data_IF_209676495453
#
_entry.id   IF_209676495453
#
_cell.length_a   1.000
_cell.length_b   1.000
_cell.length_c   1.000
_cell.angle_alpha   90.00
_cell.angle_beta   90.00
_cell.angle_gamma   90.00
#
_symmetry.space_group_name_H-M   'P 1'
#
loop_
_entity.id
_entity.type
_entity.pdbx_description
1 polymer ?
#
# COMPACT_ATOMS: atom_id res chain seq x y z
N UNK A 1 -7.49 -8.08 -10.89
CA UNK A 1 -6.98 -7.74 -9.58
C UNK A 1 -8.01 -7.66 -8.58
N UNK A 2 -8.33 -8.31 -7.78
CA UNK A 2 -9.20 -8.56 -6.56
C UNK A 2 -9.05 -7.54 -5.54
N UNK A 3 -10.42 -6.44 -5.26
CA UNK A 3 -10.60 -5.71 -3.56
C UNK A 3 -10.83 -6.15 -2.77
N UNK A 4 -10.67 -6.16 -1.88
CA UNK A 4 -10.66 -7.19 -0.87
C UNK A 4 -11.02 -5.95 0.77
N UNK A 5 -12.16 -5.09 1.21
CA UNK A 5 -12.33 -4.45 1.82
C UNK A 5 -12.70 -5.47 3.21
N UNK A 6 -11.60 -4.92 4.33
CA UNK A 6 -12.01 -5.25 5.75
C UNK A 6 -13.61 -4.56 6.40
N UNK A 7 -13.43 -3.98 5.62
CA UNK A 7 -14.66 -2.62 5.94
C UNK A 7 -16.00 -3.40 6.07
N UNK A 8 -16.31 -4.15 5.55
CA UNK A 8 -17.20 -5.14 5.29
C UNK A 8 -17.20 -6.23 6.62
N UNK A 9 -18.54 -6.22 7.27
CA UNK A 9 -18.69 -7.13 8.30
C UNK A 9 -18.91 -9.07 7.97
N UNK A 10 -19.07 -9.17 6.69
CA UNK A 10 -19.17 -10.28 6.17
C UNK A 10 -17.68 -10.44 5.48
N UNK A 11 -16.89 -10.06 4.89
CA UNK A 11 -15.55 -9.98 4.58
C UNK A 11 -14.23 -9.98 6.12
N UNK A 12 -14.58 -9.03 6.99
CA UNK A 12 -14.19 -9.54 8.29
C UNK A 12 -14.50 -10.38 9.36
N UNK A 13 -15.42 -11.48 9.39
CA UNK A 13 -16.02 -12.83 9.49
C UNK A 13 -15.35 -13.88 9.16
N UNK A 14 -14.96 -13.59 7.30
CA UNK A 14 -14.16 -14.19 7.00
C UNK A 14 -12.42 -14.70 6.95
N UNK A 15 -12.52 -13.30 7.15
CA UNK A 15 -10.74 -12.94 7.90
C UNK A 15 -10.36 -13.39 9.01
N UNK A 16 -11.26 -13.91 10.10
CA UNK A 16 -11.50 -14.81 11.55
C UNK A 16 -10.92 -15.85 10.94
N UNK A 17 -11.67 -17.05 9.87
CA UNK A 17 -10.74 -17.96 9.08
C UNK A 17 -9.68 -17.72 8.78
N UNK A 18 -8.80 -16.95 8.99
CA UNK A 18 -7.54 -16.00 8.65
C UNK A 18 -6.58 -17.04 7.59
N UNK A 19 -6.84 -18.27 7.89
CA UNK A 19 -5.63 -19.44 7.13
C UNK A 19 -6.78 -19.79 5.23
N UNK A 20 -7.83 -19.87 5.48
CA UNK A 20 -8.83 -19.86 4.40
C UNK A 20 -8.93 -18.70 3.67
N UNK A 21 -8.99 -18.00 4.04
CA UNK A 21 -9.39 -16.59 3.28
C UNK A 21 -8.23 -16.52 2.50
N UNK A 22 -7.37 -16.56 3.67
CA UNK A 22 -5.37 -15.80 2.44
C UNK A 22 -5.38 -17.30 1.73
N UNK A 23 -5.63 -18.65 1.74
CA UNK A 23 -5.72 -19.37 0.48
C UNK A 23 -6.37 -19.41 -0.44
N UNK A 24 -7.55 -18.59 -0.32
CA UNK A 24 -8.35 -19.15 -1.38
C UNK A 24 -8.05 -17.61 -2.45
N UNK A 25 -6.84 -16.59 -1.71
CA UNK A 25 -6.81 -15.58 -3.09
C UNK A 25 -5.92 -16.23 -3.80
N UNK A 26 -6.31 -16.84 -4.99
CA UNK A 26 -5.23 -17.09 -6.32
C UNK A 26 -5.09 -15.90 -7.23
N UNK A 27 -5.58 -15.01 -6.74
CA UNK A 27 -5.19 -13.23 -7.47
C UNK A 27 -4.77 -12.67 -6.72
N UNK A 28 -3.74 -11.89 -7.25
CA UNK A 28 -3.31 -10.13 -6.53
C UNK A 28 -4.05 -9.68 -6.03
N UNK A 29 -4.21 -9.59 -4.96
CA UNK A 29 -5.21 -8.79 -3.74
C UNK A 29 -4.92 -7.71 -3.04
N UNK A 30 -5.69 -6.76 -3.03
CA UNK A 30 -5.36 -5.28 -2.72
C UNK A 30 -6.48 -5.78 -1.50
N UNK A 31 -5.57 -5.21 -0.17
CA UNK A 31 -6.55 -5.28 0.94
C UNK A 31 -5.84 -3.82 2.37
N UNK A 32 -7.30 -3.26 2.77
CA UNK A 32 -6.88 -2.64 3.74
C UNK A 32 -6.69 -2.97 4.94
N UNK A 33 -5.76 -3.51 5.57
CA UNK A 33 -5.17 -4.56 6.82
C UNK A 33 -5.34 -4.00 8.18
N UNK A 34 -5.64 -2.64 8.58
CA UNK A 34 -5.92 -1.77 9.74
C UNK A 34 -7.21 -2.52 10.50
N UNK A 35 -8.11 -3.35 9.93
CA UNK A 35 -8.93 -4.09 11.07
C UNK A 35 -8.51 -5.33 11.50
N UNK A 36 -7.49 -6.00 10.80
CA UNK A 36 -7.32 -6.94 10.62
C UNK A 36 -5.79 -7.25 11.00
N UNK A 37 -4.39 -6.58 11.70
CA UNK A 37 -3.39 -6.68 11.65
C UNK A 37 -3.36 -8.64 11.94
N UNK A 38 -3.84 -9.76 12.43
CA UNK A 38 -3.47 -10.73 12.59
C UNK A 38 -3.80 -11.54 11.23
N UNK A 39 -4.15 -10.59 10.65
CA UNK A 39 -3.74 -11.59 8.85
C UNK A 39 -2.39 -11.51 8.35
N UNK A 40 -1.55 -11.16 8.99
CA UNK A 40 -0.32 -11.04 8.38
C UNK A 40 0.72 -12.17 8.50
N UNK A 41 -0.14 -12.75 9.93
CA UNK A 41 0.64 -14.32 9.79
C UNK A 41 0.51 -15.36 9.07
N UNK A 42 -0.66 -15.25 8.32
CA UNK A 42 -1.39 -16.35 7.58
C UNK A 42 -0.64 -15.74 6.21
N UNK A 43 -0.82 -14.45 5.75
CA UNK A 43 0.45 -13.82 4.77
C UNK A 43 1.54 -14.37 4.79
N UNK A 44 2.02 -14.31 5.66
CA UNK A 44 3.50 -14.70 5.76
C UNK A 44 3.55 -16.33 5.66
N UNK A 45 2.59 -16.88 6.53
CA UNK A 45 2.54 -18.93 5.87
C UNK A 45 2.48 -18.86 4.17
N UNK A 46 1.81 -17.85 3.76
CA UNK A 46 0.71 -18.15 2.35
C UNK A 46 2.45 -17.89 1.54
N UNK A 47 2.97 -16.49 1.94
CA UNK A 47 4.53 -16.71 1.07
C UNK A 47 5.06 -17.26 1.54
N UNK A 48 5.39 -17.69 2.24
CA UNK A 48 6.43 -18.71 2.42
C UNK A 48 6.34 -19.69 1.84
N UNK A 49 5.11 -20.24 1.62
CA UNK A 49 4.51 -21.60 0.47
C UNK A 49 4.98 -21.35 -0.63
N UNK A 50 4.17 -20.38 -0.92
CA UNK A 50 4.47 -20.03 -2.16
C UNK A 50 4.80 -18.51 -2.58
N UNK A 51 5.81 -18.58 -3.24
CA UNK A 51 6.87 -17.47 -3.13
C UNK A 51 6.84 -16.35 -4.72
N UNK A 52 5.59 -16.83 -5.64
CA UNK A 52 5.07 -15.94 -6.51
C UNK A 52 5.04 -14.31 -6.01
N UNK A 53 5.84 -13.28 -6.67
CA UNK A 53 5.87 -12.08 -6.59
C UNK A 53 4.17 -11.29 -6.44
N UNK A 54 3.82 -9.98 -5.87
CA UNK A 54 2.91 -9.35 -6.22
C UNK A 54 2.02 -10.02 -5.94
N UNK A 55 1.45 -11.09 -5.10
CA UNK A 55 0.51 -11.70 -4.76
C UNK A 55 -0.68 -10.80 -3.82
N UNK A 56 -0.09 -9.93 -2.71
CA UNK A 56 -0.23 -9.43 -1.30
C UNK A 56 -0.26 -7.75 -1.92
N UNK A 57 -0.88 -6.86 -2.31
CA UNK A 57 -0.66 -5.38 -2.08
C UNK A 57 -1.53 -5.00 -0.69
N UNK A 58 -0.97 -4.81 0.18
CA UNK A 58 -1.58 -4.35 1.66
C UNK A 58 -1.58 -2.73 1.60
N UNK A 59 -2.39 -2.10 1.52
CA UNK A 59 -2.95 -0.78 2.02
C UNK A 59 -3.26 -0.49 2.91
N UNK A 60 -3.06 1.20 3.67
CA UNK A 60 -3.50 1.53 4.70
C UNK A 60 -3.31 2.85 4.95
N UNK A 61 -4.11 3.61 5.83
CA UNK A 61 -3.82 4.88 5.60
C UNK A 61 -2.95 5.26 7.40
N UNK A 62 -2.98 4.65 8.04
CA UNK A 62 -1.86 4.36 9.28
C UNK A 62 -0.55 3.71 8.82
N UNK A 63 0.66 4.06 9.58
CA UNK A 63 1.91 3.96 9.32
C UNK A 63 1.96 1.81 10.25
N UNK A 64 2.04 1.26 8.97
CA UNK A 64 2.21 0.30 9.37
C UNK A 64 3.51 -0.46 10.44
N UNK A 65 4.58 0.33 10.24
CA UNK A 65 5.83 0.24 11.56
C UNK A 65 5.22 0.32 12.78
N UNK A 66 4.52 1.48 13.13
CA UNK A 66 3.66 1.75 14.38
C UNK A 66 3.14 0.26 15.44
N UNK A 67 2.43 -0.37 14.33
CA UNK A 67 1.70 -1.66 14.94
C UNK A 67 2.44 -2.57 15.17
N UNK A 68 2.14 -3.07 16.72
CA UNK A 68 3.00 -4.04 17.71
C UNK A 68 3.26 -5.51 16.97
N UNK A 69 2.08 -5.54 16.26
CA UNK A 69 2.60 -7.22 15.42
C UNK A 69 2.83 -7.43 13.85
N UNK A 70 3.93 -6.20 13.67
CA UNK A 70 4.42 -6.03 12.66
C UNK A 70 5.62 -6.02 12.30
N UNK A 71 6.29 -6.55 13.90
CA UNK A 71 7.72 -7.21 14.17
C UNK A 71 7.60 -8.74 13.41
N UNK A 72 6.48 -9.28 13.75
CA UNK A 72 7.00 -10.91 12.96
C UNK A 72 6.67 -10.79 11.49
N UNK A 73 6.27 -9.37 10.62
CA UNK A 73 6.24 -9.25 9.27
C UNK A 73 7.06 -10.19 8.44
N UNK A 74 6.88 -10.67 6.99
CA UNK A 74 7.90 -11.53 6.47
C UNK A 74 8.73 -10.62 5.81
N UNK A 75 9.75 -11.05 7.12
CA UNK A 75 11.50 -9.93 6.79
C UNK A 75 11.87 -10.56 5.36
N UNK A 76 11.97 -9.91 4.78
CA UNK A 76 12.85 -9.89 3.47
C UNK A 76 11.44 -9.92 2.44
N UNK A 77 10.74 -10.10 2.40
CA UNK A 77 9.01 -10.47 1.41
C UNK A 77 8.10 -9.58 1.11
N UNK A 78 8.39 -8.45 2.11
CA UNK A 78 7.94 -7.28 2.57
C UNK A 78 8.14 -5.86 2.20
N UNK A 79 7.48 -5.55 0.83
CA UNK A 79 8.43 -3.76 0.68
C UNK A 79 7.04 -2.61 0.95
N UNK A 80 7.78 -1.63 1.53
CA UNK A 80 6.62 -0.83 2.25
C UNK A 80 7.27 0.50 1.32
N UNK A 81 5.95 0.54 0.76
CA UNK A 81 5.95 1.94 -0.22
C UNK A 81 5.49 2.79 0.38
N UNK A 82 5.86 4.22 0.73
CA UNK A 82 5.62 5.37 1.50
C UNK A 82 4.77 6.19 0.48
N UNK A 83 3.28 6.19 0.15
CA UNK A 83 2.55 7.57 -0.13
C UNK A 83 2.86 8.83 0.15
N UNK A 84 3.72 9.88 -0.58
CA UNK A 84 3.27 10.81 -0.09
C UNK A 84 1.83 11.63 -0.39
N UNK A 85 1.44 12.88 0.54
CA UNK A 85 0.53 13.93 -0.24
C UNK A 85 0.58 14.02 -1.90
N UNK A 86 -0.64 14.45 -2.39
CA UNK A 86 -0.29 14.69 -3.82
C UNK A 86 0.41 16.04 -3.98
N UNK A 87 1.14 16.33 -4.91
CA UNK A 87 1.44 17.44 -5.33
C UNK A 87 0.74 18.23 -5.85
N UNK A 88 0.70 19.92 -6.03
CA UNK A 88 0.14 20.62 -6.86
C UNK A 88 -0.23 20.33 -8.29
N UNK A 89 0.91 19.61 -8.69
CA UNK A 89 0.45 18.70 -10.36
C UNK A 89 -0.39 18.24 -10.48
N UNK A 90 0.14 17.04 -9.70
CA UNK A 90 -1.07 15.90 -9.75
C UNK A 90 -2.42 16.32 -9.29
N UNK A 91 -2.82 17.18 -8.41
CA UNK A 91 -4.27 17.44 -8.31
C UNK A 91 -4.06 18.48 -9.39
N UNK A 92 -3.87 18.96 -10.13
CA UNK A 92 -4.49 19.96 -11.45
C UNK A 92 -4.23 19.04 -12.36
N UNK A 93 -3.88 17.88 -12.41
CA UNK A 93 -3.54 16.99 -13.44
C UNK A 93 -2.84 17.39 -14.76
N UNK A 94 -1.47 18.18 -14.26
CA UNK A 94 -0.35 19.20 -15.12
C UNK A 94 0.32 18.58 -14.56
N UNK A 95 1.81 18.76 -16.17
CA UNK A 95 3.04 18.32 -15.56
C UNK A 95 3.60 19.20 -14.73
N UNK A 96 4.61 18.60 -13.79
CA UNK A 96 5.33 19.13 -12.71
C UNK A 96 7.00 19.65 -13.59
N UNK A 97 7.53 20.69 -13.62
CA UNK A 97 8.79 20.62 -13.71
C UNK A 97 9.20 21.79 -12.48
N UNK A 98 8.52 21.87 -11.76
CA UNK A 98 8.98 22.80 -10.41
C UNK A 98 10.58 22.27 -10.15
N UNK A 99 10.67 20.66 -9.60
CA UNK A 99 12.10 20.66 -9.23
C UNK A 99 13.37 20.89 -10.12
N UNK A 100 12.93 20.86 -11.38
CA UNK A 100 13.52 20.83 -12.68
C UNK A 100 13.87 22.11 -12.93
N UNK A 101 13.36 22.81 -13.21
CA UNK A 101 13.89 24.50 -13.44
C UNK A 101 14.17 24.84 -11.89
N UNK A 102 14.24 24.11 -10.73
CA UNK A 102 14.41 25.12 -9.12
C UNK A 102 15.75 24.38 -9.35
N UNK A 103 16.61 23.36 -9.73
CA UNK A 103 17.75 22.69 -9.63
C UNK A 103 18.49 23.61 -11.08
N UNK A 104 18.20 24.03 -12.05
CA UNK A 104 18.27 24.90 -12.75
C UNK A 104 18.67 26.45 -13.25
N UNK A 105 17.90 26.85 -11.93
CA UNK A 105 17.63 28.32 -11.75
C UNK A 105 16.96 29.11 -12.58
N UNK A 106 16.13 28.26 -13.01
CA UNK A 106 14.83 28.68 -14.11
C UNK A 106 13.68 28.90 -13.77
N UNK A 107 13.19 29.09 -12.29
CA UNK A 107 11.83 28.99 -11.54
C UNK A 107 11.35 30.59 -12.21
N UNK A 108 9.92 29.92 -12.99
CA UNK A 108 9.11 31.21 -13.11
C UNK A 108 8.35 31.92 -12.18
N UNK A 109 8.66 32.77 -11.59
CA UNK A 109 7.73 33.65 -10.89
C UNK A 109 6.17 33.95 -11.65
N UNK A 110 5.25 33.31 -10.79
CA UNK A 110 3.61 33.50 -11.14
C UNK A 110 3.15 32.19 -11.13
N UNK A 111 2.10 31.82 -11.98
CA UNK A 111 1.42 30.64 -11.39
C UNK A 111 1.79 29.46 -11.69
N UNK A 112 3.30 29.11 -10.83
CA UNK A 112 4.30 28.33 -11.04
C UNK A 112 3.10 27.12 -10.66
N UNK A 113 3.10 26.02 -11.03
CA UNK A 113 2.67 24.51 -10.47
C UNK A 113 3.72 23.88 -9.43
N UNK A 114 2.98 23.52 -8.23
CA UNK A 114 4.75 22.73 -7.69
C UNK A 114 4.35 21.83 -7.05
N UNK A 115 5.27 20.70 -7.56
CA UNK A 115 5.78 19.69 -7.05
C UNK A 115 5.52 18.79 -8.71
N UNK A 116 6.42 17.95 -8.41
CA UNK A 116 6.49 16.97 -10.30
C UNK A 116 5.44 16.14 -10.03
N UNK A 117 5.29 15.84 -11.38
CA UNK A 117 4.15 14.29 -11.09
C UNK A 117 5.32 12.81 -12.19
#
# INVERSE_FOLDING_TARGET
>A
MAYYTLDNATTLGAAQQTLCFVRGMNTPSSMRFQRAPELLLAIKESVDTDQRPGRFLLTGSANLMMLPRVADSPAGRMEVVRLLPLAQSEIKSAQGNFLLDAFRNEVKTGHSVIGDA
#
